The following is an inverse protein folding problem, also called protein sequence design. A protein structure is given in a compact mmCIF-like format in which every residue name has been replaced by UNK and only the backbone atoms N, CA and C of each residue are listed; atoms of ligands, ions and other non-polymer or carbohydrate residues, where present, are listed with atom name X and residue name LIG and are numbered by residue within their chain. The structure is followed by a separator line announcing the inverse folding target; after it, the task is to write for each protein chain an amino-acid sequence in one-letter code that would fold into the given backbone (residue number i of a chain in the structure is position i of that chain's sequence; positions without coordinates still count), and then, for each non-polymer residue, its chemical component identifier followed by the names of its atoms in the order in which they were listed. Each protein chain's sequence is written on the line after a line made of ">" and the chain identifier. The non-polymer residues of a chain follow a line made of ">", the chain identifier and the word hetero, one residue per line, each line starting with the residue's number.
data_IF_343759284127
#
_entry.id   IF_343759284127
#
_cell.length_a   1.000
_cell.length_b   1.000
_cell.length_c   1.000
_cell.angle_alpha   90.00
_cell.angle_beta   90.00
_cell.angle_gamma   90.00
#
_symmetry.space_group_name_H-M   'P 1'
#
loop_
_entity.id
_entity.type
_entity.pdbx_description
1 polymer ?
#
# COMPACT_ATOMS: atom_id res chain seq x y z
N UNK A 1 -59.00 -16.74 2.73
CA UNK A 1 -57.84 -17.61 3.38
C UNK A 1 -56.35 -17.42 2.09
N UNK A 2 -56.08 -15.90 2.70
CA UNK A 2 -54.81 -16.02 2.10
C UNK A 2 -53.46 -15.56 2.49
N UNK A 3 -53.68 -15.17 4.45
CA UNK A 3 -52.38 -15.32 4.66
C UNK A 3 -51.63 -16.62 5.24
N UNK A 4 -52.21 -17.33 5.03
CA UNK A 4 -51.94 -18.78 5.03
C UNK A 4 -50.52 -19.24 4.19
N UNK A 5 -50.94 -18.89 2.65
CA UNK A 5 -50.23 -19.18 1.27
C UNK A 5 -49.11 -17.93 1.14
N UNK A 6 -49.28 -17.18 1.95
CA UNK A 6 -48.07 -16.22 1.84
C UNK A 6 -46.52 -16.56 2.84
N UNK A 7 -47.27 -17.15 4.24
CA UNK A 7 -46.52 -17.40 4.98
C UNK A 7 -45.53 -18.52 4.81
N UNK A 8 -46.04 -19.24 4.40
CA UNK A 8 -45.59 -20.83 3.16
C UNK A 8 -44.60 -20.15 2.67
N UNK A 9 -44.81 -19.40 1.57
CA UNK A 9 -43.84 -18.60 0.47
C UNK A 9 -42.78 -18.14 0.65
N UNK A 10 -42.58 -17.05 2.25
CA UNK A 10 -41.82 -16.79 2.88
C UNK A 10 -41.02 -17.68 3.17
N UNK A 11 -41.28 -18.25 3.91
CA UNK A 11 -40.48 -19.40 4.93
C UNK A 11 -39.61 -20.62 3.59
N UNK A 12 -40.11 -20.99 2.76
CA UNK A 12 -39.25 -21.31 1.47
C UNK A 12 -38.34 -20.59 0.77
N UNK A 13 -38.52 -19.29 0.90
CA UNK A 13 -37.72 -18.42 -0.26
C UNK A 13 -36.65 -18.07 1.39
N UNK A 14 -36.77 -18.08 2.40
CA UNK A 14 -35.58 -17.56 3.12
C UNK A 14 -34.49 -19.00 3.60
N UNK A 15 -35.37 -20.10 3.51
CA UNK A 15 -34.30 -21.44 3.24
C UNK A 15 -33.71 -21.27 2.24
N UNK A 16 -34.26 -21.27 1.23
CA UNK A 16 -33.49 -20.70 -0.19
C UNK A 16 -32.47 -19.69 -0.21
N UNK A 17 -32.87 -18.59 0.62
CA UNK A 17 -31.79 -17.28 0.68
C UNK A 17 -30.33 -18.41 1.92
N UNK A 18 -30.83 -18.93 2.93
CA UNK A 18 -29.75 -19.74 3.56
C UNK A 18 -28.86 -20.66 3.05
N UNK A 19 -29.01 -21.44 2.04
CA UNK A 19 -28.99 -22.30 1.54
C UNK A 19 -27.69 -21.27 0.39
N UNK A 20 -27.91 -20.26 -0.06
CA UNK A 20 -27.23 -19.56 -0.78
C UNK A 20 -26.01 -18.56 -0.26
N UNK A 21 -26.43 -18.24 0.66
CA UNK A 21 -25.22 -17.38 2.07
C UNK A 21 -24.46 -18.68 2.46
N UNK A 22 -25.02 -19.94 2.52
CA UNK A 22 -23.59 -20.74 2.79
C UNK A 22 -23.27 -20.84 1.62
N UNK A 23 -22.93 -21.35 0.54
CA UNK A 23 -22.63 -21.51 -0.08
C UNK A 23 -21.60 -20.44 -0.71
N UNK A 24 -22.26 -18.86 -0.62
CA UNK A 24 -21.37 -18.08 -0.59
C UNK A 24 -20.17 -17.56 0.35
N UNK A 25 -20.53 -18.06 1.57
CA UNK A 25 -19.57 -18.71 2.72
C UNK A 25 -18.58 -19.60 2.32
N UNK A 26 -18.68 -20.45 2.19
CA UNK A 26 -18.16 -21.76 1.59
C UNK A 26 -16.85 -21.26 -0.03
N UNK A 27 -17.51 -20.32 -0.77
CA UNK A 27 -16.65 -20.25 -1.57
C UNK A 27 -15.49 -19.40 -1.22
N UNK A 28 -16.28 -18.23 -0.03
CA UNK A 28 -15.42 -17.00 0.15
C UNK A 28 -14.22 -17.69 1.07
N UNK A 29 -14.28 -18.44 1.86
CA UNK A 29 -13.26 -19.82 2.53
C UNK A 29 -11.82 -20.31 1.27
N UNK A 30 -12.83 -20.60 0.50
CA UNK A 30 -12.01 -21.88 -0.51
C UNK A 30 -11.10 -20.50 -1.50
N UNK A 31 -11.72 -19.14 -1.69
CA UNK A 31 -10.20 -18.53 -2.13
C UNK A 31 -9.59 -17.63 -1.29
N UNK A 32 -9.58 -17.50 0.08
CA UNK A 32 -8.72 -16.94 1.04
C UNK A 32 -8.02 -18.05 1.11
N UNK A 33 -8.13 -19.80 0.93
CA UNK A 33 -7.49 -20.86 0.96
C UNK A 33 -6.66 -20.86 -0.62
N UNK A 34 -7.45 -21.14 -1.30
CA UNK A 34 -6.37 -20.70 -2.27
C UNK A 34 -5.16 -19.58 -2.40
N UNK A 35 -5.98 -18.66 -2.54
CA UNK A 35 -4.79 -17.04 -1.96
C UNK A 35 -3.68 -17.56 -1.22
N UNK A 36 -3.27 -18.14 -0.06
CA UNK A 36 -2.73 -18.59 1.07
C UNK A 36 -1.71 -19.57 0.11
N UNK A 37 -2.53 -20.89 -0.11
CA UNK A 37 -1.30 -21.94 -0.86
C UNK A 37 -0.49 -20.77 -2.44
N UNK A 38 -1.42 -20.38 -2.97
CA UNK A 38 -0.39 -19.44 -4.19
C UNK A 38 0.38 -18.60 -2.90
N UNK A 39 0.61 -18.15 -1.93
CA UNK A 39 1.56 -17.17 -1.59
C UNK A 39 2.29 -18.06 -0.94
N UNK A 40 2.27 -19.12 -0.24
CA UNK A 40 3.24 -20.22 0.45
C UNK A 40 4.15 -20.66 -0.46
N UNK A 41 3.35 -20.89 -1.96
CA UNK A 41 4.19 -21.51 -3.36
C UNK A 41 5.44 -20.44 -3.65
N UNK A 42 4.85 -19.28 -3.76
CA UNK A 42 5.53 -17.98 -4.46
C UNK A 42 6.77 -18.26 -3.28
N UNK A 43 6.54 -17.77 -2.35
CA UNK A 43 7.67 -17.97 -1.08
C UNK A 43 8.81 -19.17 -1.21
N UNK A 44 7.95 -20.15 -1.08
CA UNK A 44 8.96 -21.08 -0.77
C UNK A 44 9.92 -21.16 -2.44
N UNK A 45 9.26 -20.97 -3.40
CA UNK A 45 10.49 -20.66 -5.04
C UNK A 45 11.18 -19.53 -4.82
N UNK A 46 10.93 -18.57 -4.02
CA UNK A 46 11.08 -17.48 -3.51
C UNK A 46 12.93 -17.49 -2.73
N UNK A 47 12.43 -18.73 -1.71
CA UNK A 47 13.14 -18.68 -1.10
C UNK A 47 13.93 -20.14 -1.04
N UNK A 48 13.81 -20.82 -2.40
CA UNK A 48 14.45 -22.33 -2.28
C UNK A 48 16.26 -22.13 -2.63
N UNK A 49 16.74 -21.34 -1.80
CA UNK A 49 18.34 -20.90 -2.13
C UNK A 49 19.06 -22.46 -1.89
N UNK A 50 19.70 -22.55 -2.56
CA UNK A 50 20.89 -23.63 -2.28
C UNK A 50 21.78 -23.99 -1.61
N UNK A 51 21.76 -24.63 -0.47
CA UNK A 51 22.80 -25.21 1.41
C UNK A 51 23.80 -23.87 0.77
N UNK A 52 24.67 -24.15 -0.22
CA UNK A 52 26.12 -23.91 -0.94
C UNK A 52 25.67 -22.26 -0.97
N UNK A 53 24.43 -21.77 -1.10
CA UNK A 53 24.38 -19.76 -1.68
C UNK A 53 23.74 -19.56 0.05
N UNK A 54 23.27 -20.62 0.85
CA UNK A 54 23.12 -20.10 2.57
C UNK A 54 24.51 -19.48 3.19
N UNK A 55 25.29 -20.48 2.68
CA UNK A 55 26.75 -19.76 3.37
C UNK A 55 27.61 -19.07 3.29
N UNK A 56 27.49 -18.85 1.44
CA UNK A 56 27.81 -17.73 0.84
C UNK A 56 27.52 -16.36 2.13
N UNK A 57 26.21 -15.95 1.66
CA UNK A 57 25.66 -14.91 2.49
C UNK A 57 25.99 -15.10 3.92
N UNK A 58 26.06 -15.98 4.42
CA UNK A 58 26.64 -15.20 6.28
C UNK A 58 28.14 -15.48 6.25
N UNK A 59 28.84 -15.61 5.24
CA UNK A 59 30.15 -14.81 5.55
C UNK A 59 30.41 -13.52 4.94
N UNK A 60 29.83 -12.60 4.21
CA UNK A 60 29.58 -11.39 3.39
C UNK A 60 28.75 -10.55 4.53
N UNK A 61 28.31 -11.10 5.70
CA UNK A 61 27.85 -10.35 7.01
C UNK A 61 28.52 -9.14 7.50
N UNK A 62 29.83 -9.36 7.39
CA UNK A 62 30.54 -8.34 8.05
C UNK A 62 30.91 -7.05 7.21
N UNK A 63 30.71 -6.02 7.81
CA UNK A 63 30.83 -4.48 7.30
C UNK A 63 29.86 -4.05 6.97
N UNK A 64 28.99 -3.95 7.08
CA UNK A 64 27.86 -3.19 6.83
C UNK A 64 27.91 -1.92 6.99
N UNK A 65 28.20 -0.61 7.49
CA UNK A 65 28.58 0.29 7.96
C UNK A 65 27.22 1.16 6.62
N UNK A 66 26.10 0.43 5.95
CA UNK A 66 25.96 1.07 5.10
C UNK A 66 25.34 1.83 5.18
N UNK A 67 25.51 3.30 4.89
CA UNK A 67 24.85 4.60 5.24
C UNK A 67 23.68 4.25 4.05
N UNK A 68 22.41 3.75 5.01
CA UNK A 68 21.41 3.26 4.32
C UNK A 68 20.72 4.62 3.16
N UNK A 69 21.03 4.06 1.76
CA UNK A 69 20.67 5.43 1.06
C UNK A 69 19.29 5.89 1.49
N UNK A 70 19.58 6.97 1.42
CA UNK A 70 18.23 8.35 2.23
C UNK A 70 17.81 9.03 0.46
N UNK A 71 16.70 9.31 0.53
CA UNK A 71 16.06 9.97 -0.53
C UNK A 71 15.99 11.52 -0.14
N UNK A 72 16.19 12.30 -1.19
CA UNK A 72 16.78 13.70 -0.46
C UNK A 72 15.49 14.34 -1.39
N UNK A 73 14.52 15.47 -0.22
CA UNK A 73 13.29 16.19 -1.06
C UNK A 73 14.02 17.52 -1.07
N UNK A 74 14.80 18.17 -2.52
CA UNK A 74 14.80 19.44 -2.47
C UNK A 74 13.46 20.63 -2.33
N UNK A 75 13.51 21.36 -1.72
CA UNK A 75 12.77 22.29 -1.69
C UNK A 75 12.22 23.08 -2.89
N UNK A 76 11.13 23.32 -3.76
CA UNK A 76 11.02 24.22 -4.79
C UNK A 76 10.59 25.45 -3.77
N UNK A 77 11.44 26.55 -4.05
CA UNK A 77 10.78 28.07 -3.24
C UNK A 77 9.98 28.70 -4.39
N UNK A 78 9.67 28.53 -5.90
CA UNK A 78 8.64 29.17 -6.79
C UNK A 78 7.16 28.43 -6.20
N UNK A 79 7.47 27.85 -5.24
CA UNK A 79 5.91 27.12 -5.05
C UNK A 79 4.74 27.73 -4.21
N UNK A 80 3.81 28.26 -4.46
CA UNK A 80 2.81 28.85 -3.47
C UNK A 80 2.82 27.93 -2.51
N UNK A 81 2.15 28.46 -1.28
CA UNK A 81 1.73 27.34 -0.01
C UNK A 81 0.43 27.07 -0.10
N UNK A 82 -0.30 27.35 -1.08
CA UNK A 82 -1.57 26.48 -1.53
C UNK A 82 -0.88 25.23 -2.08
N UNK A 83 -0.09 25.65 -3.04
CA UNK A 83 1.00 24.04 -3.41
C UNK A 83 1.57 23.36 -2.36
N UNK A 84 2.31 24.38 -1.34
CA UNK A 84 2.66 23.55 -0.81
C UNK A 84 2.27 22.24 -0.10
N UNK A 85 0.98 22.77 0.77
CA UNK A 85 -0.21 22.39 1.33
C UNK A 85 -1.15 21.10 0.12
N UNK A 86 -1.78 21.19 -0.53
CA UNK A 86 -1.77 20.67 -2.03
C UNK A 86 -1.19 19.22 -1.92
N UNK A 87 0.75 19.29 -1.85
CA UNK A 87 1.40 18.51 -1.90
C UNK A 87 1.46 17.44 -0.67
N UNK A 88 1.47 18.10 0.25
CA UNK A 88 2.16 17.37 1.76
C UNK A 88 0.47 17.06 1.71
N UNK A 89 -0.36 17.05 1.43
CA UNK A 89 -1.66 16.14 1.76
C UNK A 89 -2.08 15.26 0.82
N UNK A 90 -1.27 15.04 -0.12
CA UNK A 90 -1.09 13.79 -1.11
C UNK A 90 -0.21 12.82 -0.54
N UNK A 91 1.12 13.27 0.10
CA UNK A 91 2.05 12.53 0.61
C UNK A 91 1.21 12.05 2.20
N UNK A 92 0.05 11.94 2.95
CA UNK A 92 -0.25 11.69 3.79
C UNK A 92 -0.62 10.60 4.18
N UNK A 93 -0.76 9.65 2.64
CA UNK A 93 -0.42 7.97 2.84
C UNK A 93 0.61 7.76 3.35
N UNK A 94 1.55 8.55 3.50
CA UNK A 94 3.10 8.34 4.45
C UNK A 94 2.52 8.40 6.27
N UNK A 95 1.75 9.19 6.67
CA UNK A 95 2.08 9.43 7.98
C UNK A 95 1.07 8.65 8.52
N UNK A 96 -0.15 8.01 7.95
CA UNK A 96 -0.97 6.75 8.76
C UNK A 96 -0.46 5.43 8.72
N UNK A 97 0.77 5.34 8.82
CA UNK A 97 1.83 4.06 9.17
C UNK A 97 1.98 3.43 10.47
N UNK A 98 1.73 2.34 10.26
CA UNK A 98 2.35 1.66 11.69
C UNK A 98 3.76 1.33 11.84
N UNK A 99 4.64 1.61 12.87
CA UNK A 99 5.80 1.40 13.18
C UNK A 99 6.70 0.86 12.60
N UNK A 100 6.27 -0.42 12.47
CA UNK A 100 7.15 -1.38 11.07
C UNK A 100 7.02 -1.29 9.82
N UNK A 101 5.69 -0.40 9.23
CA UNK A 101 5.57 0.52 8.39
C UNK A 101 6.35 1.63 7.76
N UNK A 102 7.02 2.22 8.77
CA UNK A 102 7.69 3.36 8.74
C UNK A 102 9.06 3.04 8.69
N UNK A 103 9.94 1.77 9.34
CA UNK A 103 10.52 1.04 9.36
C UNK A 103 11.31 0.56 7.92
N UNK A 104 10.25 -0.02 7.35
CA UNK A 104 10.64 -0.83 6.24
C UNK A 104 10.77 0.42 5.02
N UNK A 105 10.77 1.86 5.27
CA UNK A 105 10.59 2.54 3.90
C UNK A 105 12.48 3.36 4.31
N UNK A 106 12.40 3.68 3.31
CA UNK A 106 13.98 4.66 2.85
C UNK A 106 13.61 5.88 3.84
N UNK A 107 14.21 6.31 4.49
CA UNK A 107 14.62 7.76 5.54
C UNK A 107 14.48 8.50 4.21
N UNK A 108 13.84 9.41 4.57
CA UNK A 108 13.74 11.28 3.28
C UNK A 108 14.52 11.91 4.83
N UNK A 109 15.60 12.88 3.97
CA UNK A 109 16.05 13.95 4.41
C UNK A 109 15.37 15.48 3.35
N UNK A 110 15.15 16.04 4.02
CA UNK A 110 15.18 17.76 3.41
C UNK A 110 16.66 18.12 2.67
N UNK A 111 16.42 18.71 1.64
CA UNK A 111 17.52 18.81 0.67
C UNK A 111 18.09 20.60 0.79
N UNK A 112 19.01 20.65 -0.13
CA UNK A 112 18.69 22.28 -0.61
C UNK A 112 17.92 22.98 -1.57
N UNK A 113 17.53 23.90 -1.28
CA UNK A 113 16.08 24.46 -1.72
C UNK A 113 16.89 24.53 -3.52
N UNK A 114 15.97 24.06 -4.39
CA UNK A 114 16.30 23.83 -5.76
C UNK A 114 16.58 25.56 -6.54
N UNK A 115 17.57 25.56 -7.02
CA UNK A 115 18.00 26.81 -7.90
C UNK A 115 16.90 26.96 -9.19
N UNK A 116 16.15 25.90 -9.91
CA UNK A 116 15.75 25.93 -10.74
C UNK A 116 14.52 26.73 -10.77
N UNK A 117 14.12 27.78 -11.96
CA UNK A 117 13.29 28.40 -12.17
C UNK A 117 12.08 27.78 -12.94
N UNK A 118 10.30 28.43 -12.17
CA UNK A 118 9.62 27.84 -12.47
C UNK A 118 9.35 27.36 -14.30
N UNK A 119 8.84 26.61 -14.47
CA UNK A 119 8.57 26.60 -15.91
C UNK A 119 7.31 27.00 -16.22
N UNK A 120 7.34 27.70 -17.67
CA UNK A 120 6.84 28.93 -18.04
C UNK A 120 5.36 28.60 -18.01
N UNK A 121 4.89 27.07 -18.37
CA UNK A 121 3.07 26.65 -18.36
C UNK A 121 2.92 26.56 -16.85
N UNK A 122 3.68 26.76 -16.03
CA UNK A 122 2.97 26.32 -14.53
C UNK A 122 1.76 27.40 -14.33
N UNK A 123 0.87 26.87 -13.68
CA UNK A 123 -0.52 27.50 -13.30
C UNK A 123 -0.25 28.83 -12.33
N UNK A 124 -0.56 30.19 -12.46
CA UNK A 124 -0.49 30.88 -11.64
C UNK A 124 -0.46 30.79 -9.95
N UNK A 125 -2.04 29.84 -9.80
CA UNK A 125 -2.28 29.80 -8.28
C UNK A 125 -0.66 28.51 -7.38
N UNK A 126 -0.22 28.02 -8.35
CA UNK A 126 0.90 26.88 -7.67
C UNK A 126 2.49 27.80 -7.96
N UNK A 127 2.07 29.15 -8.48
CA UNK A 127 3.28 30.01 -7.87
C UNK A 127 3.45 30.84 -6.93
N UNK A 128 4.12 30.91 -6.28
CA UNK A 128 4.66 32.12 -4.93
C UNK A 128 4.95 33.47 -6.13
N UNK A 129 3.40 34.33 -5.83
CA UNK A 129 2.75 35.45 -6.62
C UNK A 129 4.23 36.59 -5.87
N UNK A 130 5.23 37.30 -6.73
CA UNK A 130 6.36 38.20 -6.33
C UNK A 130 4.75 39.52 -6.19
N UNK A 131 4.38 39.86 -5.08
CA UNK A 131 4.23 41.03 -4.65
C UNK A 131 4.71 42.14 -4.81
#
# INVERSE_FOLDING_TARGET
>A
MTYFSTRKRRIKTAESNSHKDLLMKQWRRQRKHNKLQSRKVAIKSATSLSTKEKEKLNEESGSDTEERRMFVIDPLPCLSDEAKSHFQSRDRKSSRRTERGAEMMTKRKEGMPSQREAPEDCPEWALCQES
#
